data_IF_116720980180
#
_entry.id   IF_116720980180
#
_cell.length_a   1.000
_cell.length_b   1.000
_cell.length_c   1.000
_cell.angle_alpha   90.00
_cell.angle_beta   90.00
_cell.angle_gamma   90.00
#
_symmetry.space_group_name_H-M   'P 1'
#
loop_
_entity.id
_entity.type
_entity.pdbx_description
1 polymer ?
#
# COMPACT_ATOMS: atom_id res chain seq x y z
N UNK A 1 -15.81 -28.77 -41.45
CA UNK A 1 -14.45 -27.61 -41.64
C UNK A 1 -15.08 -26.98 -40.71
N UNK A 2 -14.53 -26.69 -39.56
CA UNK A 2 -14.79 -25.84 -38.53
C UNK A 2 -14.43 -25.73 -37.44
N UNK A 3 -12.84 -25.26 -37.09
CA UNK A 3 -12.19 -25.38 -36.11
C UNK A 3 -12.87 -24.18 -35.27
N UNK A 4 -13.31 -24.45 -34.06
CA UNK A 4 -13.36 -23.62 -33.26
C UNK A 4 -12.31 -23.66 -32.22
N UNK A 5 -11.59 -22.61 -32.18
CA UNK A 5 -10.14 -22.32 -31.65
C UNK A 5 -10.83 -21.48 -30.18
N UNK A 6 -10.50 -22.80 -29.14
CA UNK A 6 -10.95 -22.00 -27.94
C UNK A 6 -9.69 -21.81 -26.87
N UNK A 7 -9.87 -20.22 -26.82
CA UNK A 7 -8.91 -19.20 -25.93
C UNK A 7 -9.40 -19.84 -24.26
N UNK A 8 -7.68 -20.56 -24.36
CA UNK A 8 -7.93 -21.61 -22.82
C UNK A 8 -7.82 -19.88 -21.55
N UNK A 9 -9.01 -19.85 -21.30
CA UNK A 9 -8.71 -18.92 -20.11
C UNK A 9 -7.76 -19.77 -18.80
N UNK A 10 -6.66 -19.40 -19.13
CA UNK A 10 -5.59 -20.20 -18.17
C UNK A 10 -5.94 -19.11 -16.47
N UNK A 11 -7.01 -19.67 -15.96
CA UNK A 11 -7.47 -19.19 -14.41
C UNK A 11 -6.49 -19.62 -13.84
N UNK A 12 -5.34 -19.37 -13.24
CA UNK A 12 -4.71 -19.85 -12.14
C UNK A 12 -5.40 -20.05 -10.43
N UNK A 13 -5.88 -20.90 -10.81
CA UNK A 13 -7.19 -21.31 -10.07
C UNK A 13 -6.73 -22.02 -8.45
N UNK A 14 -5.61 -21.21 -8.24
CA UNK A 14 -4.79 -22.16 -6.96
C UNK A 14 -4.38 -20.81 -6.64
N UNK A 15 -4.14 -19.42 -6.87
CA UNK A 15 -3.13 -18.94 -5.93
C UNK A 15 -4.59 -17.87 -5.26
N UNK A 16 -3.47 -17.60 -3.93
CA UNK A 16 -4.36 -16.73 -2.97
C UNK A 16 -5.03 -15.53 -2.86
N UNK A 17 -6.07 -14.88 -2.92
CA UNK A 17 -6.40 -13.57 -2.93
C UNK A 17 -6.01 -12.44 -2.28
N UNK A 18 -5.31 -11.43 -2.39
CA UNK A 18 -5.23 -10.44 -1.52
C UNK A 18 -6.24 -10.24 -0.64
N UNK A 19 -6.01 -9.46 0.85
CA UNK A 19 -7.32 -9.27 1.90
C UNK A 19 -7.17 -7.83 2.03
N UNK A 20 -8.11 -7.72 1.43
CA UNK A 20 -8.54 -5.64 1.76
C UNK A 20 -9.27 -5.60 3.40
N UNK A 21 -8.75 -5.65 4.32
CA UNK A 21 -9.21 -4.96 5.34
C UNK A 21 -9.12 -3.66 5.70
N UNK A 22 -10.92 -3.36 5.70
CA UNK A 22 -11.02 -1.62 5.75
C UNK A 22 -11.70 -1.72 7.72
N UNK A 23 -10.98 -1.07 8.21
CA UNK A 23 -11.51 -0.35 9.55
C UNK A 23 -11.95 1.15 9.70
N UNK A 24 -13.66 1.15 10.10
CA UNK A 24 -13.39 2.34 10.35
C UNK A 24 -13.98 2.57 11.94
N UNK A 25 -13.13 3.99 12.44
CA UNK A 25 -12.73 4.44 13.48
C UNK A 25 -14.27 5.25 13.97
N UNK A 26 -14.40 5.49 15.26
CA UNK A 26 -15.74 6.47 15.72
C UNK A 26 -15.59 7.41 14.47
N UNK A 27 -17.17 7.78 14.53
CA UNK A 27 -17.23 9.05 13.26
C UNK A 27 -17.50 10.32 14.14
N UNK A 28 -17.54 10.78 15.22
CA UNK A 28 -17.50 11.88 16.47
C UNK A 28 -18.49 12.45 15.82
N UNK A 29 -18.99 12.41 14.50
CA UNK A 29 -20.27 13.26 13.97
C UNK A 29 -20.41 12.98 12.76
N UNK A 30 -21.73 12.83 12.77
CA UNK A 30 -22.66 12.30 11.28
C UNK A 30 -22.12 12.93 10.07
N UNK A 31 -21.62 13.83 9.87
CA UNK A 31 -20.94 14.50 8.82
C UNK A 31 -19.32 13.68 8.52
N UNK A 32 -18.37 13.60 9.39
CA UNK A 32 -17.26 12.34 9.33
C UNK A 32 -18.00 11.06 9.12
N UNK A 33 -19.22 10.87 9.72
CA UNK A 33 -19.28 9.54 9.45
C UNK A 33 -19.95 9.01 7.64
N UNK A 34 -20.79 10.02 7.24
CA UNK A 34 -20.88 9.86 5.90
C UNK A 34 -19.78 9.81 5.01
N UNK A 35 -18.72 11.17 5.39
CA UNK A 35 -17.72 10.56 4.62
C UNK A 35 -16.62 9.72 4.49
N UNK A 36 -16.67 8.74 6.01
CA UNK A 36 -15.56 7.39 6.46
C UNK A 36 -16.55 6.33 5.37
N UNK A 37 -17.91 6.42 5.63
CA UNK A 37 -18.72 5.58 5.00
C UNK A 37 -18.35 5.98 3.38
N UNK A 38 -18.14 6.66 2.22
CA UNK A 38 -17.89 6.84 1.02
C UNK A 38 -16.61 6.60 0.73
N UNK A 39 -15.11 6.64 1.90
CA UNK A 39 -14.06 6.50 1.71
C UNK A 39 -14.01 4.78 1.95
N UNK A 40 -14.75 4.20 2.65
CA UNK A 40 -15.23 2.71 3.11
C UNK A 40 -15.32 2.26 1.79
N UNK A 41 -16.73 2.50 1.45
CA UNK A 41 -16.74 2.13 0.02
C UNK A 41 -15.99 1.89 -1.44
N UNK A 42 -15.27 3.32 -1.41
CA UNK A 42 -14.54 3.26 -2.36
C UNK A 42 -13.39 2.07 -2.34
N UNK A 43 -13.03 1.52 -1.50
CA UNK A 43 -11.84 0.80 -0.78
C UNK A 43 -12.69 -0.57 -1.01
N UNK A 44 -13.97 -0.72 -0.92
CA UNK A 44 -14.49 -2.43 -1.53
C UNK A 44 -14.48 -1.89 -2.01
N UNK A 45 -15.30 -1.13 -3.47
CA UNK A 45 -15.41 -1.70 -4.49
C UNK A 45 -13.63 -1.90 -5.73
N UNK A 46 -12.91 -0.97 -5.14
CA UNK A 46 -11.36 -1.17 -5.62
C UNK A 46 -11.36 -3.24 -5.14
N UNK A 47 -11.26 -3.39 -4.38
CA UNK A 47 -11.00 -4.73 -3.22
C UNK A 47 -11.87 -5.60 -4.54
N UNK A 48 -13.28 -5.71 -4.88
CA UNK A 48 -13.47 -5.89 -5.73
C UNK A 48 -13.48 -5.90 -6.90
N UNK A 49 -13.05 -5.02 -7.77
CA UNK A 49 -12.27 -4.84 -8.94
C UNK A 49 -10.87 -5.37 -9.42
N UNK A 50 -10.22 -5.34 -8.27
CA UNK A 50 -8.85 -6.37 -7.74
C UNK A 50 -9.04 -7.83 -7.70
N UNK A 51 -10.14 -8.60 -7.17
CA UNK A 51 -10.49 -9.69 -7.21
C UNK A 51 -10.24 -10.55 -5.53
N UNK A 52 -10.04 -9.19 -4.77
CA UNK A 52 -9.42 -9.25 -3.32
C UNK A 52 -10.77 -10.01 -2.47
N UNK A 53 -10.01 -10.60 -1.01
CA UNK A 53 -11.08 -10.82 0.10
C UNK A 53 -11.25 -9.56 0.61
N UNK A 54 -12.69 -9.27 0.84
CA UNK A 54 -12.85 -7.62 1.63
C UNK A 54 -13.25 -8.33 2.53
N UNK A 55 -13.33 -7.44 4.11
CA UNK A 55 -13.28 -7.30 5.42
C UNK A 55 -13.57 -5.83 5.77
N UNK A 56 -14.67 -5.75 6.36
CA UNK A 56 -15.00 -4.01 7.29
C UNK A 56 -15.35 -4.22 8.22
N UNK A 57 -14.92 -3.78 8.69
CA UNK A 57 -15.40 -3.21 10.42
C UNK A 57 -15.64 -1.57 10.70
N UNK A 58 -16.57 -1.38 11.38
CA UNK A 58 -16.93 -0.35 11.13
C UNK A 58 -17.81 0.79 11.43
N UNK A 59 -18.36 0.02 10.49
CA UNK A 59 -20.04 0.42 9.80
C UNK A 59 -21.38 -0.43 9.52
N UNK A 60 -20.71 -1.78 10.21
CA UNK A 60 -22.10 -2.77 10.51
C UNK A 60 -22.82 -2.38 12.00
N UNK A 61 -23.61 -2.94 12.12
CA UNK A 61 -24.56 -2.88 13.50
C UNK A 61 -23.26 -3.32 15.06
N UNK A 62 -22.91 -2.56 16.02
CA UNK A 62 -21.83 -3.13 17.07
C UNK A 62 -22.87 -3.96 17.45
N UNK A 63 -22.09 -5.67 16.70
CA UNK A 63 -22.71 -6.84 17.95
C UNK A 63 -22.30 -6.60 18.88
N UNK A 64 -21.91 -7.72 20.35
CA UNK A 64 -21.21 -8.35 21.05
C UNK A 64 -19.84 -7.63 21.14
N UNK A 65 -19.07 -8.11 20.39
CA UNK A 65 -17.71 -8.02 20.05
C UNK A 65 -17.50 -6.67 19.76
N UNK A 66 -16.19 -5.59 20.36
CA UNK A 66 -15.67 -4.79 20.13
C UNK A 66 -14.73 -4.61 18.98
N UNK A 67 -15.22 -3.40 17.77
CA UNK A 67 -14.48 -3.61 17.00
C UNK A 67 -12.73 -3.45 17.26
N UNK A 68 -11.99 -3.68 18.23
CA UNK A 68 -10.61 -3.90 18.62
C UNK A 68 -10.76 -5.01 18.70
N UNK A 69 -11.50 -5.85 19.13
CA UNK A 69 -11.09 -7.73 19.11
C UNK A 69 -11.56 -7.95 17.73
N UNK A 70 -12.33 -7.70 17.43
CA UNK A 70 -12.44 -8.23 15.60
C UNK A 70 -11.36 -7.88 14.67
N UNK A 71 -11.11 -6.40 15.31
CA UNK A 71 -9.47 -6.35 14.49
C UNK A 71 -8.40 -6.70 14.62
N UNK A 72 -8.00 -7.51 15.93
CA UNK A 72 -6.90 -8.21 16.52
C UNK A 72 -7.29 -9.49 15.34
N UNK A 73 -8.82 -10.12 16.13
CA UNK A 73 -9.22 -11.62 15.32
C UNK A 73 -8.95 -11.40 14.12
N UNK A 74 -9.28 -10.30 13.16
CA UNK A 74 -8.81 -10.57 11.42
C UNK A 74 -7.44 -10.70 11.34
N UNK A 75 -6.64 -9.82 11.85
CA UNK A 75 -5.28 -9.62 12.09
C UNK A 75 -4.45 -11.06 12.32
N UNK A 76 -5.04 -11.83 13.39
CA UNK A 76 -4.61 -13.25 13.57
C UNK A 76 -4.83 -14.36 12.26
N UNK A 77 -5.99 -13.83 12.04
CA UNK A 77 -6.71 -15.12 10.79
C UNK A 77 -5.64 -14.96 9.53
N UNK A 78 -5.07 -13.46 9.48
CA UNK A 78 -4.91 -13.04 8.39
C UNK A 78 -2.98 -12.98 8.15
N UNK A 79 -2.70 -13.89 9.73
CA UNK A 79 -1.37 -14.63 9.99
C UNK A 79 -1.36 -16.11 9.36
N UNK A 80 -2.50 -17.00 9.81
CA UNK A 80 -2.80 -17.89 9.25
C UNK A 80 -2.65 -18.98 9.84
N UNK A 81 -3.54 -20.23 9.34
CA UNK A 81 -3.34 -21.66 9.84
C UNK A 81 -3.07 -22.82 9.18
N UNK A 82 -2.20 -23.18 8.71
CA UNK A 82 -1.93 -24.89 7.93
C UNK A 82 -1.87 -24.60 6.46
N UNK A 83 -1.38 -23.67 5.40
CA UNK A 83 -0.33 -23.59 4.27
C UNK A 83 0.83 -22.91 4.61
N UNK A 84 1.75 -22.96 4.96
CA UNK A 84 2.37 -22.15 4.47
C UNK A 84 2.93 -20.80 3.26
N UNK A 85 3.04 -22.37 2.35
CA UNK A 85 3.44 -21.89 0.94
C UNK A 85 2.39 -20.77 -0.02
N UNK A 86 0.64 -21.20 0.39
CA UNK A 86 -0.29 -20.32 -0.19
C UNK A 86 -0.26 -19.24 0.26
N UNK A 87 -0.31 -18.63 1.40
CA UNK A 87 -0.39 -17.78 2.33
C UNK A 87 0.68 -16.58 1.87
N UNK A 88 1.97 -17.05 1.79
CA UNK A 88 2.80 -16.08 1.80
C UNK A 88 2.93 -14.96 0.13
N UNK A 89 2.04 -15.24 -0.23
CA UNK A 89 2.25 -14.08 -1.70
C UNK A 89 1.31 -13.37 -1.69
N UNK A 90 -0.14 -13.46 -1.34
CA UNK A 90 -1.24 -12.55 -1.44
C UNK A 90 -0.43 -11.57 -0.56
N UNK A 91 -1.00 -10.08 -0.84
CA UNK A 91 -0.86 -9.16 -0.21
C UNK A 91 -1.78 -8.63 1.26
N UNK A 92 -1.81 -8.58 2.10
CA UNK A 92 -2.81 -7.76 3.14
C UNK A 92 -2.57 -6.32 2.82
N UNK A 93 -3.97 -5.34 2.91
CA UNK A 93 -4.24 -4.48 2.88
C UNK A 93 -5.00 -3.99 4.26
N UNK A 94 -4.41 -3.13 5.64
CA UNK A 94 -5.24 -2.55 6.42
C UNK A 94 -5.05 -1.44 6.23
N UNK A 95 -6.83 -0.68 5.88
CA UNK A 95 -6.91 0.60 5.84
C UNK A 95 -7.73 0.81 6.88
N UNK A 96 -6.94 2.33 7.49
CA UNK A 96 -7.79 2.85 8.81
C UNK A 96 -8.28 4.08 8.22
N UNK A 97 -9.19 4.39 8.44
CA UNK A 97 -10.26 5.87 8.39
C UNK A 97 -10.94 6.13 9.61
N UNK A 98 -10.70 6.97 9.92
CA UNK A 98 -11.14 7.66 11.48
C UNK A 98 -10.27 8.74 11.81
N UNK A 99 -10.37 8.90 13.02
CA UNK A 99 -9.72 9.97 13.93
C UNK A 99 -8.76 9.07 14.73
N UNK A 100 -7.48 10.20 15.05
CA UNK A 100 -6.20 9.15 16.00
C UNK A 100 -5.90 10.63 16.65
N UNK A 101 -5.60 10.44 17.80
CA UNK A 101 -5.24 10.97 18.96
C UNK A 101 -3.49 11.10 19.18
N UNK A 102 -2.73 11.69 19.86
CA UNK A 102 -1.78 11.77 20.25
C UNK A 102 -1.76 12.17 21.51
N UNK A 103 -0.95 11.57 22.46
CA UNK A 103 -1.11 11.90 24.20
C UNK A 103 0.75 12.84 24.14
N UNK A 104 1.49 13.16 23.38
CA UNK A 104 2.75 13.25 23.03
C UNK A 104 3.92 11.93 23.55
N UNK A 105 3.36 11.14 23.39
CA UNK A 105 4.12 9.38 23.19
C UNK A 105 3.49 8.90 22.82
N UNK A 106 2.08 8.72 22.72
CA UNK A 106 1.35 7.28 21.96
C UNK A 106 0.69 7.91 21.42
N UNK A 107 0.38 7.50 19.40
CA UNK A 107 -0.53 7.66 18.92
C UNK A 107 -1.20 6.47 18.65
N UNK A 108 -2.38 6.55 18.85
CA UNK A 108 -3.79 6.07 19.00
C UNK A 108 -4.55 5.91 17.31
N UNK A 109 -5.53 4.76 16.88
CA UNK A 109 -6.40 4.78 15.93
C UNK A 109 -7.82 5.21 16.56
N UNK A 110 -8.81 5.68 16.70
CA UNK A 110 -9.84 6.00 17.53
C UNK A 110 -10.88 5.12 17.43
N UNK A 111 -11.41 3.87 17.48
CA UNK A 111 -12.37 2.99 17.38
C UNK A 111 -13.60 3.35 17.66
N UNK A 112 -14.60 2.28 17.12
CA UNK A 112 -15.97 2.31 18.03
C UNK A 112 -15.76 1.49 19.05
N UNK A 113 -15.46 2.31 20.41
CA UNK A 113 -14.78 1.53 21.51
C UNK A 113 -13.73 1.73 21.79
N UNK A 114 -12.49 0.54 22.50
CA UNK A 114 -11.45 1.10 22.61
C UNK A 114 -10.05 1.05 21.32
N UNK A 115 -9.60 2.33 21.63
CA UNK A 115 -9.11 2.35 20.74
C UNK A 115 -7.39 1.41 20.42
N UNK A 116 -6.89 1.69 19.38
CA UNK A 116 -5.98 0.53 19.21
C UNK A 116 -4.45 1.81 19.41
N UNK A 117 -3.53 1.62 19.83
CA UNK A 117 -2.18 1.96 19.77
C UNK A 117 -1.03 1.77 19.45
N UNK A 118 -0.26 2.29 18.32
CA UNK A 118 0.51 2.00 17.45
C UNK A 118 1.40 0.64 17.46
N UNK A 119 1.68 0.79 18.92
CA UNK A 119 2.89 -0.30 19.39
C UNK A 119 1.81 -1.70 19.34
N UNK A 120 0.82 -1.33 19.89
CA UNK A 120 -0.05 -2.67 19.99
C UNK A 120 -0.50 -3.38 18.43
N UNK A 121 -0.62 -2.39 17.76
CA UNK A 121 -0.62 -2.70 16.03
C UNK A 121 0.75 -3.47 15.44
N UNK A 122 1.38 -2.75 15.62
CA UNK A 122 3.09 -3.66 15.80
C UNK A 122 2.64 -4.74 16.06
N UNK A 123 2.73 -5.01 17.29
CA UNK A 123 2.71 -6.65 17.92
C UNK A 123 1.84 -7.72 17.25
N UNK A 124 0.20 -6.81 16.81
CA UNK A 124 -0.44 -8.14 16.00
C UNK A 124 -0.40 -8.10 14.86
N UNK A 125 0.89 -7.26 13.73
CA UNK A 125 1.17 -7.45 12.94
C UNK A 125 2.35 -8.31 12.79
N UNK A 126 3.27 -8.30 14.10
CA UNK A 126 4.29 -9.27 14.01
C UNK A 126 4.33 -10.52 13.51
N UNK A 127 3.23 -11.89 13.46
CA UNK A 127 2.71 -13.14 13.10
C UNK A 127 2.22 -12.75 11.40
N UNK A 128 2.30 -12.09 11.05
CA UNK A 128 1.92 -11.67 9.66
C UNK A 128 3.12 -12.39 8.93
N UNK A 129 3.69 -13.08 8.01
CA UNK A 129 4.91 -13.11 7.02
C UNK A 129 4.33 -12.95 5.41
N UNK A 130 3.19 -12.05 5.10
CA UNK A 130 2.97 -11.80 3.77
C UNK A 130 3.40 -10.50 3.86
N UNK A 131 2.97 -9.96 2.75
CA UNK A 131 3.37 -8.84 2.01
C UNK A 131 2.43 -7.89 2.71
N UNK A 132 2.89 -6.69 3.77
CA UNK A 132 1.65 -5.93 4.23
C UNK A 132 2.18 -4.25 3.58
N UNK A 133 0.57 -3.90 3.84
CA UNK A 133 0.36 -2.18 3.27
C UNK A 133 -0.70 -1.70 4.29
N UNK A 134 -0.06 -0.93 5.38
CA UNK A 134 -0.99 -0.16 6.22
C UNK A 134 -1.48 1.14 5.55
N UNK A 135 -2.24 1.87 5.71
CA UNK A 135 -2.93 2.39 5.10
C UNK A 135 -3.64 3.79 6.51
N UNK A 136 -3.21 4.53 7.24
CA UNK A 136 -3.57 5.02 8.27
C UNK A 136 -4.18 6.65 7.47
N UNK A 137 -5.31 6.73 7.32
CA UNK A 137 -6.01 7.77 7.08
C UNK A 137 -6.41 8.88 7.47
N UNK A 138 -6.23 8.63 9.54
CA UNK A 138 -6.79 9.73 10.60
C UNK A 138 -5.43 10.51 10.89
N UNK A 139 -6.16 11.53 11.59
CA UNK A 139 -5.44 12.50 11.98
C UNK A 139 -4.08 11.88 12.85
N UNK A 140 -3.29 12.67 13.44
CA UNK A 140 -2.10 11.93 14.63
C UNK A 140 -1.46 10.68 14.04
N UNK A 141 -1.52 10.45 12.73
CA UNK A 141 -1.08 9.00 12.17
C UNK A 141 0.60 9.06 11.93
N UNK A 142 1.68 9.97 11.61
CA UNK A 142 2.68 10.02 11.81
C UNK A 142 3.30 9.16 12.41
N UNK A 143 3.34 8.98 13.63
CA UNK A 143 3.90 7.99 14.50
C UNK A 143 3.54 6.63 14.03
N UNK A 144 2.55 5.95 13.64
CA UNK A 144 2.58 4.52 13.10
C UNK A 144 3.24 4.41 12.01
N UNK A 145 4.17 6.20 11.70
CA UNK A 145 4.99 5.10 10.51
C UNK A 145 6.29 4.38 11.18
N UNK A 146 6.63 4.91 12.61
CA UNK A 146 7.92 4.96 12.96
C UNK A 146 7.84 3.39 14.02
N UNK A 147 6.26 3.28 14.23
CA UNK A 147 5.86 1.77 15.21
C UNK A 147 5.74 0.62 13.88
N UNK A 148 5.28 0.90 12.99
CA UNK A 148 4.99 -0.15 12.19
C UNK A 148 5.98 -0.61 10.82
N UNK A 149 6.57 0.39 10.79
CA UNK A 149 8.13 0.16 9.52
C UNK A 149 8.51 -1.08 9.74
N UNK A 150 8.44 -1.92 8.74
CA UNK A 150 9.17 -2.97 8.63
C UNK A 150 9.54 -3.34 7.05
N UNK A 151 10.78 -4.45 7.64
CA UNK A 151 10.86 -5.37 6.13
C UNK A 151 9.26 -5.76 5.13
N UNK A 152 9.40 -6.05 4.27
CA UNK A 152 8.74 -6.46 3.22
C UNK A 152 6.86 -5.60 4.01
N UNK A 153 6.59 -3.83 4.45
CA UNK A 153 5.44 -3.55 4.48
C UNK A 153 5.93 -2.25 3.95
N UNK A 154 4.78 -1.57 3.37
CA UNK A 154 4.33 -0.45 3.18
C UNK A 154 3.40 -0.05 4.29
N UNK A 155 4.31 1.43 4.37
CA UNK A 155 3.15 2.48 5.50
C UNK A 155 2.89 2.95 5.33
N UNK A 156 1.65 3.62 5.05
CA UNK A 156 1.34 5.24 4.31
C UNK A 156 0.23 5.85 6.00
N UNK A 157 0.90 7.44 6.29
CA UNK A 157 -0.01 8.05 7.16
C UNK A 157 -0.30 9.59 6.41
N UNK A 158 -1.57 9.74 6.81
CA UNK A 158 -2.40 10.71 6.46
C UNK A 158 -1.43 12.02 6.84
N UNK A 159 -0.48 12.17 8.06
CA UNK A 159 0.33 12.52 8.57
C UNK A 159 1.67 13.29 8.83
N UNK A 160 2.28 13.91 9.64
CA UNK A 160 3.84 13.97 9.47
C UNK A 160 4.29 13.83 10.63
N UNK A 161 3.44 13.85 11.54
CA UNK A 161 3.60 14.04 13.43
C UNK A 161 2.00 13.70 13.98
N UNK A 162 2.69 13.27 15.16
CA UNK A 162 1.68 13.00 16.04
C UNK A 162 0.72 14.48 16.11
N UNK A 163 1.03 15.22 16.56
CA UNK A 163 0.61 16.69 16.53
C UNK A 163 -0.10 17.42 15.35
N UNK A 164 -0.41 16.58 14.18
CA UNK A 164 -1.58 17.29 13.00
C UNK A 164 -2.69 16.77 13.72
N UNK A 165 -3.58 17.34 14.73
CA UNK A 165 -4.45 16.47 15.09
C UNK A 165 -5.68 16.87 14.53
N UNK A 166 -5.58 17.79 13.25
CA UNK A 166 -6.53 18.29 12.45
C UNK A 166 -7.44 16.95 11.96
N UNK A 167 -8.89 17.33 11.35
CA UNK A 167 -9.19 16.36 9.99
C UNK A 167 -8.21 15.98 9.49
N UNK A 168 -8.08 15.31 8.78
CA UNK A 168 -7.10 14.43 7.70
C UNK A 168 -8.24 14.68 6.05
N UNK A 169 -7.91 14.98 5.58
CA UNK A 169 -8.86 14.33 4.21
C UNK A 169 -8.08 13.73 2.93
N UNK A 170 -6.92 13.62 3.16
CA UNK A 170 -5.91 12.71 2.52
C UNK A 170 -6.51 11.30 2.56
N UNK A 171 -7.52 10.44 3.13
CA UNK A 171 -8.40 9.57 3.10
C UNK A 171 -9.18 9.69 2.12
N UNK A 172 -9.99 10.88 1.93
CA UNK A 172 -10.43 11.05 0.87
C UNK A 172 -10.01 10.29 -0.85
N UNK A 173 -8.81 11.49 -0.56
CA UNK A 173 -8.54 11.73 -2.12
C UNK A 173 -7.61 10.41 -2.65
N UNK A 174 -6.98 9.41 -1.21
CA UNK A 174 -6.38 8.27 -1.39
C UNK A 174 -7.28 7.31 -2.33
N UNK A 175 -8.37 7.01 -1.55
CA UNK A 175 -9.64 6.24 -1.28
C UNK A 175 -10.18 6.52 -3.10
N UNK A 176 -10.10 7.86 -4.01
CA UNK A 176 -10.51 8.26 -4.89
C UNK A 176 -9.21 7.26 -5.95
N UNK A 177 -8.11 7.80 -5.81
CA UNK A 177 -7.03 7.63 -6.28
C UNK A 177 -6.26 5.96 -6.79
N UNK A 178 -6.77 5.42 -5.94
CA UNK A 178 -6.37 3.83 -6.00
C UNK A 178 -6.69 3.34 -6.92
N UNK A 179 -8.18 3.31 -7.85
CA UNK A 179 -9.05 3.06 -8.84
C UNK A 179 -9.19 4.14 -9.76
N UNK A 180 -8.25 5.38 -9.92
CA UNK A 180 -8.56 6.11 -10.93
C UNK A 180 -7.52 6.60 -11.79
N UNK A 181 -7.83 6.17 -12.95
CA UNK A 181 -6.77 6.16 -14.49
C UNK A 181 -5.81 6.74 -14.73
N UNK A 182 -6.37 8.56 -13.85
CA UNK A 182 -5.39 9.68 -14.06
C UNK A 182 -4.59 9.88 -13.05
N UNK A 183 -4.61 8.82 -11.71
CA UNK A 183 -3.29 8.36 -11.19
C UNK A 183 -2.49 7.80 -11.94
N UNK A 184 -2.34 7.17 -12.79
CA UNK A 184 -1.50 6.13 -13.58
C UNK A 184 -0.48 7.28 -14.23
N UNK A 185 0.61 7.70 -13.48
CA UNK A 185 1.83 8.09 -13.83
C UNK A 185 3.11 7.68 -15.16
N UNK A 186 3.00 6.45 -14.94
CA UNK A 186 4.18 5.26 -15.91
C UNK A 186 3.41 5.03 -17.05
N UNK A 187 1.99 5.17 -17.08
CA UNK A 187 1.13 4.52 -18.09
C UNK A 187 1.05 2.95 -18.70
N UNK A 188 1.28 2.27 -17.51
CA UNK A 188 1.45 0.66 -17.52
C UNK A 188 -0.16 0.09 -17.45
N UNK A 189 -1.08 0.83 -17.38
CA UNK A 189 -2.94 0.80 -17.09
C UNK A 189 -3.15 0.18 -15.79
N UNK A 190 -2.23 0.41 -14.91
CA UNK A 190 -2.80 0.05 -13.64
C UNK A 190 -2.25 1.08 -12.36
N UNK A 191 -2.84 1.33 -11.38
CA UNK A 191 -2.32 2.12 -10.34
C UNK A 191 -1.94 1.29 -9.17
N UNK A 192 -0.40 2.34 -8.95
CA UNK A 192 0.31 1.74 -8.12
C UNK A 192 0.15 2.32 -6.39
N UNK A 193 0.04 1.60 -5.61
CA UNK A 193 0.12 2.70 -4.10
C UNK A 193 1.11 4.45 -3.82
N UNK A 194 1.87 4.14 -4.78
CA UNK A 194 2.55 5.39 -4.74
C UNK A 194 1.69 6.10 -5.73
N UNK A 195 1.59 5.70 -6.95
CA UNK A 195 0.58 6.67 -7.42
C UNK A 195 -0.73 7.32 -6.65
N UNK A 196 -1.32 6.61 -6.31
CA UNK A 196 -2.15 6.35 -5.57
C UNK A 196 -2.05 7.84 -4.60
N UNK A 197 -0.78 7.39 -3.64
CA UNK A 197 -0.41 8.31 -2.39
C UNK A 197 0.12 9.77 -3.02
N UNK A 198 0.76 9.93 -4.48
CA UNK A 198 1.16 11.50 -4.70
C UNK A 198 0.12 11.42 -5.58
N UNK A 199 -0.91 11.26 -6.19
CA UNK A 199 -1.75 12.30 -6.51
C UNK A 199 -2.92 12.98 -5.52
N UNK A 200 -2.94 11.97 -4.34
CA UNK A 200 -4.19 12.05 -3.03
C UNK A 200 -2.99 13.19 -2.56
N UNK A 201 -1.79 13.52 -2.43
CA UNK A 201 -1.07 14.61 -1.87
C UNK A 201 -0.94 15.41 -2.32
N UNK A 202 -0.83 15.68 -3.94
CA UNK A 202 -1.35 16.49 -4.54
C UNK A 202 -2.68 16.85 -4.64
N UNK A 203 -3.77 16.33 -4.31
CA UNK A 203 -5.28 16.86 -4.40
C UNK A 203 -5.54 17.88 -2.69
N UNK A 204 -4.63 17.17 -2.05
CA UNK A 204 -4.51 17.68 -0.55
C UNK A 204 -4.19 19.28 -0.62
N UNK A 205 -2.91 19.15 -1.38
CA UNK A 205 -2.17 20.79 -1.68
C UNK A 205 -3.26 21.56 -2.30
N UNK A 206 -3.75 21.16 -3.17
CA UNK A 206 -4.39 21.88 -3.74
C UNK A 206 -5.85 22.69 -3.46
N UNK A 207 -6.34 21.66 -2.04
CA UNK A 207 -7.46 21.74 -1.44
C UNK A 207 -7.35 23.17 -0.70
N UNK A 208 -5.92 22.88 0.16
CA UNK A 208 -5.55 23.54 1.23
C UNK A 208 -5.53 25.24 0.50
N UNK A 209 -4.41 25.21 -0.35
CA UNK A 209 -4.25 26.62 -0.76
C UNK A 209 -5.07 27.21 -2.08
N UNK A 210 -5.83 26.09 -2.64
CA UNK A 210 -7.38 26.58 -3.43
C UNK A 210 -8.62 27.40 -2.14
N UNK A 211 -8.62 27.08 -1.28
CA UNK A 211 -9.41 27.09 -0.22
C UNK A 211 -8.71 28.77 0.73
N UNK A 212 -7.15 28.77 0.59
CA UNK A 212 -6.76 29.81 1.08
C UNK A 212 -6.48 29.77 2.70
N UNK A 213 -6.14 27.99 3.28
CA UNK A 213 -6.32 27.61 4.05
C UNK A 213 -4.71 27.42 4.27
N UNK A 214 -3.75 27.07 5.53
CA UNK A 214 -2.74 26.68 6.05
C UNK A 214 -2.61 25.07 6.24
N UNK A 215 -1.81 24.34 5.40
CA UNK A 215 -1.98 22.79 5.43
C UNK A 215 -1.85 22.22 6.45
N UNK A 216 -2.75 21.48 7.23
CA UNK A 216 -2.63 21.00 8.45
C UNK A 216 -2.13 19.48 8.64
N UNK A 217 -2.22 18.78 7.47
CA UNK A 217 -1.76 17.13 7.06
C UNK A 217 -0.97 17.06 6.06
N UNK A 218 -0.17 16.49 6.30
CA UNK A 218 1.13 15.99 5.51
C UNK A 218 1.10 14.62 5.65
N UNK A 219 0.86 13.91 4.15
CA UNK A 219 1.47 12.28 4.09
C UNK A 219 2.54 11.65 3.83
N UNK A 220 2.85 10.92 4.77
CA UNK A 220 4.40 10.07 4.70
C UNK A 220 4.03 8.76 3.82
N UNK A 221 5.27 8.37 3.41
CA UNK A 221 5.19 6.87 2.74
C UNK A 221 6.45 6.23 3.36
N UNK A 222 6.73 5.09 3.74
CA UNK A 222 7.54 4.53 4.10
C UNK A 222 7.43 2.90 3.76
N UNK A 223 8.37 2.32 2.96
CA UNK A 223 8.39 1.12 2.50
C UNK A 223 9.57 0.18 2.65
N UNK A 224 10.39 1.00 2.95
CA UNK A 224 12.14 0.34 2.98
C UNK A 224 12.38 -0.24 4.61
N UNK A 225 11.40 -0.18 5.19
CA UNK A 225 11.41 -0.42 7.01
C UNK A 225 12.10 0.46 7.90
N UNK A 226 13.28 1.65 7.19
CA UNK A 226 13.80 2.57 7.96
C UNK A 226 13.69 3.18 9.05
N UNK A 227 12.05 3.20 8.96
CA UNK A 227 10.92 4.20 9.97
C UNK A 227 11.22 5.84 9.38
N UNK A 228 11.60 5.74 8.44
CA UNK A 228 12.00 7.40 8.18
C UNK A 228 10.85 7.91 6.63
N UNK A 229 9.27 7.81 6.82
CA UNK A 229 8.53 8.10 6.29
C UNK A 229 9.25 9.33 5.15
N UNK A 230 9.11 9.21 3.87
CA UNK A 230 8.94 10.15 2.84
C UNK A 230 7.69 10.97 2.15
N UNK A 231 7.92 12.43 2.48
CA UNK A 231 6.93 13.07 1.86
C UNK A 231 6.28 13.08 0.02
N UNK A 232 5.26 13.34 -0.11
CA UNK A 232 5.47 13.27 -1.52
C UNK A 232 6.18 14.32 -2.24
N UNK A 233 6.24 15.86 -2.08
CA UNK A 233 7.27 16.82 -2.42
C UNK A 233 8.62 16.44 -2.66
N UNK A 234 9.05 15.23 -2.42
CA UNK A 234 10.32 14.49 -3.00
C UNK A 234 10.13 13.58 -4.39
N UNK A 235 8.93 13.73 -4.71
CA UNK A 235 8.71 12.60 -5.88
C UNK A 235 8.57 14.09 -7.08
N UNK A 236 8.84 13.72 -8.40
CA UNK A 236 8.78 14.05 -9.47
C UNK A 236 7.89 13.04 -10.51
N UNK A 237 6.43 12.74 -10.89
CA UNK A 237 6.51 11.87 -11.03
C UNK A 237 7.03 10.49 -10.24
N UNK A 238 6.77 9.30 -10.33
CA UNK A 238 7.21 8.30 -10.07
C UNK A 238 8.74 8.19 -9.00
N UNK A 239 9.63 8.99 -9.78
CA UNK A 239 10.78 9.55 -9.61
C UNK A 239 11.41 10.21 -8.59
N UNK A 240 11.89 9.53 -7.23
CA UNK A 240 12.14 10.37 -6.40
C UNK A 240 13.76 11.45 -7.02
N UNK A 241 13.70 12.71 -6.45
CA UNK A 241 14.28 13.88 -6.68
C UNK A 241 14.80 14.44 -5.47
N UNK A 242 15.04 14.05 -4.71
CA UNK A 242 15.23 14.42 -3.78
C UNK A 242 16.07 13.68 -2.43
N UNK A 243 16.75 13.68 -1.91
CA UNK A 243 17.52 12.52 -1.03
C UNK A 243 17.85 13.08 0.37
N UNK A 244 17.67 11.57 1.22
CA UNK A 244 17.89 11.94 2.70
C UNK A 244 18.90 12.18 2.84
N UNK A 245 19.58 12.88 3.94
CA UNK A 245 20.65 13.82 4.46
C UNK A 245 21.69 12.43 4.55
N UNK A 246 21.50 12.05 5.24
CA UNK A 246 22.13 10.44 5.14
C UNK A 246 22.21 9.47 4.54
N UNK A 247 22.26 10.23 3.16
CA UNK A 247 22.77 8.55 2.36
C UNK A 247 21.50 7.35 2.56
N UNK A 248 20.26 7.66 3.19
CA UNK A 248 19.42 6.76 2.86
C UNK A 248 18.58 6.42 1.63
N UNK A 249 18.25 5.21 1.02
CA UNK A 249 16.81 5.04 0.22
C UNK A 249 15.98 6.02 0.40
N UNK A 250 15.52 6.62 -0.67
CA UNK A 250 13.93 7.41 -0.64
C UNK A 250 12.84 6.08 -1.06
N UNK A 251 12.04 6.52 -0.23
CA UNK A 251 11.09 5.21 -0.25
C UNK A 251 10.11 5.72 -1.93
N UNK A 252 9.45 4.25 -1.86
CA UNK A 252 8.85 4.36 -3.17
C UNK A 252 8.96 3.36 -4.09
N UNK A 253 9.80 2.60 -3.85
CA UNK A 253 10.53 1.47 -5.01
C UNK A 253 9.16 0.24 -4.42
N UNK A 254 9.13 -0.17 -3.36
CA UNK A 254 7.71 -1.17 -3.55
C UNK A 254 6.65 -0.63 -3.40
N UNK A 255 6.21 0.79 -2.88
CA UNK A 255 4.84 1.19 -3.29
C UNK A 255 4.58 1.25 -4.76
N UNK A 256 5.61 1.33 -5.35
CA UNK A 256 5.47 1.85 -7.03
C UNK A 256 5.08 0.17 -8.01
N UNK A 257 5.38 -0.82 -6.93
CA UNK A 257 5.01 -2.21 -7.48
C UNK A 257 3.44 -2.58 -6.90
N UNK A 258 3.02 -1.98 -6.09
CA UNK A 258 2.08 -2.68 -5.16
C UNK A 258 0.86 -2.20 -5.65
N UNK A 259 -0.08 -2.70 -6.16
CA UNK A 259 -0.93 -2.57 -6.85
C UNK A 259 -2.45 -3.69 -6.37
N UNK A 260 -3.58 -2.85 -6.51
CA UNK A 260 -4.96 -3.31 -5.82
C UNK A 260 -5.31 -3.59 -6.54
N UNK A 261 -5.63 -3.23 -7.91
CA UNK A 261 -6.31 -3.14 -9.14
C UNK A 261 -5.42 -3.77 -10.01
N UNK A 262 -4.85 -4.87 -10.66
CA UNK A 262 -3.98 -5.50 -11.53
C UNK A 262 -4.40 -4.78 -13.23
N UNK A 263 -3.68 -4.31 -13.90
CA UNK A 263 -3.79 -4.38 -15.47
C UNK A 263 -4.11 -6.18 -16.16
N UNK A 264 -4.96 -6.25 -17.15
CA UNK A 264 -4.91 -7.37 -17.57
C UNK A 264 -3.41 -8.30 -17.96
N UNK A 265 -2.31 -7.27 -18.31
CA UNK A 265 -0.93 -7.81 -18.44
C UNK A 265 -0.21 -8.41 -17.28
N UNK A 266 -0.27 -7.50 -15.79
CA UNK A 266 0.39 -7.77 -14.98
C UNK A 266 -1.19 -9.26 -14.06
N UNK A 267 -1.95 -9.52 -14.47
CA UNK A 267 -3.21 -10.77 -14.51
C UNK A 267 -2.54 -12.03 -14.67
N UNK A 268 -1.98 -11.72 -15.92
CA UNK A 268 -1.39 -13.26 -16.66
C UNK A 268 -0.07 -13.47 -16.32
N UNK A 269 0.21 -12.24 -15.34
CA UNK A 269 1.90 -13.31 -14.59
C UNK A 269 0.89 -14.41 -13.31
N UNK A 270 1.97 -15.15 -13.12
CA UNK A 270 1.92 -16.23 -12.02
C UNK A 270 2.51 -15.22 -11.03
N UNK A 271 1.53 -15.54 -9.65
CA UNK A 271 2.50 -15.11 -8.04
C UNK A 271 3.56 -14.59 -8.34
N UNK A 272 4.18 -16.22 -8.44
CA UNK A 272 5.76 -16.24 -8.41
C UNK A 272 7.03 -16.22 -10.03
N UNK A 273 6.18 -15.49 -10.57
CA UNK A 273 6.78 -14.79 -11.63
C UNK A 273 7.05 -12.83 -10.76
N UNK A 274 5.82 -12.42 -10.78
CA UNK A 274 5.53 -11.29 -10.17
C UNK A 274 6.46 -11.02 -8.67
N UNK A 275 6.53 -12.14 -7.65
CA UNK A 275 7.51 -11.99 -6.56
C UNK A 275 8.85 -12.38 -7.24
N UNK A 276 9.59 -12.76 -8.11
CA UNK A 276 10.66 -13.32 -8.73
C UNK A 276 10.77 -11.73 -9.20
N UNK A 277 10.28 -10.82 -10.25
CA UNK A 277 10.15 -9.82 -10.14
C UNK A 277 10.55 -8.55 -9.43
N UNK A 278 10.05 -8.73 -8.25
CA UNK A 278 9.92 -7.70 -7.37
C UNK A 278 11.05 -8.27 -6.92
N UNK A 279 11.68 -9.27 -6.35
CA UNK A 279 12.87 -9.28 -5.71
C UNK A 279 13.97 -9.05 -6.71
N UNK A 280 14.09 -9.30 -8.15
CA UNK A 280 15.46 -8.54 -9.51
C UNK A 280 14.92 -6.93 -8.82
N UNK A 281 13.92 -6.23 -9.07
CA UNK A 281 13.88 -4.83 -9.07
C UNK A 281 14.25 -4.44 -7.38
N UNK A 282 14.22 -5.05 -6.48
CA UNK A 282 14.82 -4.30 -5.16
C UNK A 282 16.12 -4.65 -5.27
N UNK A 283 17.16 -5.92 -5.83
CA UNK A 283 18.06 -5.98 -5.90
C UNK A 283 18.85 -5.14 -6.81
N UNK A 284 18.23 -4.78 -7.86
CA UNK A 284 18.82 -3.53 -8.90
C UNK A 284 18.57 -1.98 -8.38
N UNK A 285 17.63 -1.59 -7.35
CA UNK A 285 17.71 -0.28 -6.88
C UNK A 285 18.69 -0.22 -5.79
N UNK A 286 18.96 -1.77 -4.55
CA UNK A 286 20.03 -1.75 -4.04
C UNK A 286 21.26 -1.80 -4.67
N UNK A 287 21.20 -1.94 -5.90
CA UNK A 287 22.59 -1.99 -6.26
C UNK A 287 22.84 -0.43 -7.19
N UNK A 288 21.76 0.16 -7.53
CA UNK A 288 22.05 1.62 -8.06
C UNK A 288 22.58 2.36 -6.69
N UNK A 289 21.50 2.23 -5.71
CA UNK A 289 22.40 3.07 -4.73
C UNK A 289 23.45 3.09 -4.41
N UNK A 290 24.42 1.82 -4.70
CA UNK A 290 25.99 1.48 -4.15
C UNK A 290 26.79 1.81 -5.59
N UNK A 291 25.84 2.90 -6.23
CA UNK A 291 26.67 2.45 -7.25
C UNK A 291 27.97 3.59 -7.23
N UNK A 292 27.93 4.56 -6.59
CA UNK A 292 28.82 5.54 -6.17
C UNK A 292 30.05 4.73 -5.39
N UNK A 293 29.93 3.85 -5.12
CA UNK A 293 30.75 2.66 -3.66
C UNK A 293 31.57 1.74 -4.81
N UNK A 294 31.26 1.55 -5.67
CA UNK A 294 31.66 0.58 -6.89
C UNK A 294 32.48 0.87 -7.91
N UNK A 295 33.71 0.25 -8.48
CA UNK A 295 34.29 0.33 -9.85
C UNK A 295 32.88 0.11 -10.73
N UNK A 296 33.29 0.79 -12.11
CA UNK A 296 32.57 0.81 -12.87
C UNK A 296 32.10 -0.78 -13.74
N UNK A 297 33.56 -1.27 -13.54
CA UNK A 297 33.49 -2.96 -14.61
C UNK A 297 32.66 -3.92 -13.52
N UNK A 298 33.05 -3.62 -12.15
CA UNK A 298 32.13 -4.24 -10.81
C UNK A 298 30.78 -4.21 -11.14
N UNK A 299 30.76 -2.82 -11.10
CA UNK A 299 28.60 -2.38 -10.98
C UNK A 299 28.21 -2.87 -12.08
N UNK A 300 28.64 -3.27 -13.36
CA UNK A 300 28.55 -3.32 -14.83
C UNK A 300 28.37 -5.16 -14.61
N UNK A 301 29.67 -5.55 -13.90
CA UNK A 301 29.31 -7.36 -13.94
C UNK A 301 27.77 -8.10 -13.14
N UNK A 302 28.13 -6.79 -11.91
CA UNK A 302 26.58 -7.66 -11.05
C UNK A 302 25.13 -6.69 -11.46
N UNK A 303 25.15 -6.04 -12.22
CA UNK A 303 23.62 -5.11 -13.24
C UNK A 303 23.10 -5.91 -14.10
N UNK A 304 24.14 -6.70 -15.21
CA UNK A 304 24.17 -7.40 -16.55
C UNK A 304 23.15 -8.56 -16.21
N UNK A 305 23.85 -9.90 -15.15
CA UNK A 305 22.62 -11.24 -14.63
C UNK A 305 21.53 -10.50 -14.24
N UNK A 306 21.27 -9.26 -13.45
CA UNK A 306 19.86 -8.63 -12.98
C UNK A 306 18.66 -7.96 -14.09
N UNK A 307 19.33 -7.49 -15.28
CA UNK A 307 18.93 -6.81 -16.23
C UNK A 307 18.19 -8.47 -17.21
N UNK A 308 19.24 -8.91 -17.52
CA UNK A 308 19.37 -9.90 -17.78
C UNK A 308 17.87 -11.33 -17.27
N UNK A 309 17.80 -11.92 -16.58
CA UNK A 309 17.14 -12.17 -15.53
C UNK A 309 15.51 -11.53 -16.11
N UNK A 310 15.47 -10.08 -15.55
CA UNK A 310 14.11 -9.42 -15.62
C UNK A 310 13.71 -9.71 -16.86
N UNK A 311 14.42 -9.43 -18.19
CA UNK A 311 14.21 -9.43 -19.62
C UNK A 311 14.14 -11.09 -20.07
N UNK A 312 14.25 -11.87 -19.31
CA UNK A 312 13.70 -13.34 -19.02
C UNK A 312 12.40 -13.19 -19.06
N UNK A 313 12.08 -12.80 -17.76
CA UNK A 313 11.07 -12.99 -16.87
C UNK A 313 9.85 -12.24 -17.55
N UNK A 314 10.11 -11.19 -18.56
CA UNK A 314 9.08 -10.40 -19.38
C UNK A 314 9.05 -11.08 -20.63
N UNK A 315 10.17 -12.03 -21.36
CA UNK A 315 9.35 -12.26 -22.42
C UNK A 315 8.68 -13.86 -22.24
N UNK A 316 9.35 -14.73 -21.42
CA UNK A 316 8.13 -16.12 -20.45
C UNK A 316 6.74 -15.78 -20.21
N UNK A 317 6.49 -14.23 -19.89
CA UNK A 317 5.24 -14.17 -19.64
C UNK A 317 4.40 -13.36 -20.94
N UNK A 318 5.13 -13.17 -21.88
CA UNK A 318 4.20 -12.54 -23.20
C UNK A 318 3.59 -13.79 -23.91
N UNK A 319 2.52 -14.28 -23.86
CA UNK A 319 1.62 -14.97 -25.15
C UNK A 319 2.61 -14.75 -26.04
N UNK A 320 2.91 -15.89 -26.41
CA UNK A 320 3.18 -16.02 -28.32
C UNK A 320 2.11 -15.70 -28.97
N UNK A 321 2.03 -14.16 -29.70
CA UNK A 321 1.05 -14.09 -30.67
C UNK A 321 1.20 -15.02 -31.79
N UNK A 322 0.39 -16.27 -31.55
CA UNK A 322 0.37 -16.84 -32.64
C UNK A 322 0.04 -16.37 -34.06
N UNK A 323 1.48 -16.36 -34.88
CA UNK A 323 1.50 -15.95 -36.18
C UNK A 323 0.57 -16.86 -36.98
#
# INVERSE_FOLDING_TARGET
>A
MTWTLGFGNWTFANESRPMVLIVVGAEGSAEYGQQFRRWAGRWSDAAKLGGAEDALIGLDNVGSEADRERLKNRLAEAAGSEDPQRIQMAPLWLILIGHGTFDGKVARFNLRGPDVAAGELAEWLKPIVRPIAVINCASSSGPFVNELSAPNRVVVSATKSGHEYNFARFGDYLSSAISDPQADLDKDEQTSLLEAFLLASSRVSEFYSGNGRLMTEHALLDDNGDKLGTPADWFQGIRATKSAKSGVAVDGARAARWHLIRSDREEQLSAKHRERRDQLEQELADLRLRKTELPEEEYLGLIEPLLVELAKLYESSTPHAAK
#
